data_IF_591481128448
#
_entry.id   IF_591481128448
#
_cell.length_a   1.000
_cell.length_b   1.000
_cell.length_c   1.000
_cell.angle_alpha   90.00
_cell.angle_beta   90.00
_cell.angle_gamma   90.00
#
_symmetry.space_group_name_H-M   'P 1'
#
loop_
_entity.id
_entity.type
_entity.pdbx_description
1 polymer ?
#
# COMPACT_ATOMS: atom_id res chain seq x y z
N UNK A 1 3.79 -16.78 13.85
CA UNK A 1 5.49 -16.70 14.24
C UNK A 1 5.48 -16.85 15.69
N UNK A 2 6.83 -16.14 16.26
CA UNK A 2 7.30 -16.30 17.93
C UNK A 2 6.26 -15.81 18.15
N UNK A 3 5.68 -14.13 18.19
CA UNK A 3 4.88 -13.58 18.97
C UNK A 3 3.68 -13.55 18.54
N UNK A 4 2.88 -14.73 18.35
CA UNK A 4 1.64 -15.29 17.96
C UNK A 4 0.78 -16.02 19.09
N UNK A 5 1.53 -16.16 20.07
CA UNK A 5 0.87 -15.90 21.69
C UNK A 5 0.23 -14.93 22.07
N UNK A 6 0.59 -14.00 21.54
CA UNK A 6 -0.24 -12.30 21.91
C UNK A 6 -1.59 -12.38 21.35
N UNK A 7 -1.95 -13.59 20.38
CA UNK A 7 -3.31 -13.42 19.94
C UNK A 7 -4.05 -14.42 21.01
N UNK A 8 -3.79 -15.17 21.93
CA UNK A 8 -4.33 -16.00 22.24
C UNK A 8 -5.60 -15.85 22.64
N UNK A 9 -6.01 -14.45 23.69
CA UNK A 9 -6.70 -14.01 24.33
C UNK A 9 -8.45 -13.74 23.36
N UNK A 10 -7.69 -13.43 22.14
CA UNK A 10 -8.53 -13.36 20.84
C UNK A 10 -9.12 -14.75 20.57
N UNK A 11 -8.36 -15.49 19.87
CA UNK A 11 -8.48 -17.15 19.48
C UNK A 11 -9.21 -17.91 20.32
N UNK A 12 -9.47 -17.77 21.79
CA UNK A 12 -10.11 -18.24 22.67
C UNK A 12 -11.36 -17.75 22.81
N UNK A 13 -12.09 -16.71 22.67
CA UNK A 13 -13.59 -15.90 22.55
C UNK A 13 -14.14 -16.22 22.02
N UNK A 14 -13.49 -16.94 20.49
CA UNK A 14 -14.63 -16.88 19.25
C UNK A 14 -14.96 -18.46 18.64
N UNK A 15 -14.71 -19.75 19.73
CA UNK A 15 -14.62 -20.67 19.47
C UNK A 15 -14.52 -21.10 18.07
N UNK A 16 -14.14 -20.44 17.31
CA UNK A 16 -14.10 -21.16 15.80
C UNK A 16 -12.55 -21.19 15.11
N UNK A 17 -12.14 -21.68 14.77
CA UNK A 17 -10.42 -21.53 13.89
C UNK A 17 -10.22 -20.37 12.72
N UNK A 18 -9.84 -19.64 13.63
CA UNK A 18 -9.28 -18.25 12.72
C UNK A 18 -7.96 -18.72 11.86
N UNK A 19 -8.30 -18.02 10.23
CA UNK A 19 -7.22 -18.28 9.34
C UNK A 19 -6.88 -16.75 9.73
N UNK A 20 -5.60 -16.42 8.86
CA UNK A 20 -4.73 -15.40 8.88
C UNK A 20 -4.08 -15.50 7.46
N UNK A 21 -3.92 -14.47 7.11
CA UNK A 21 -3.00 -14.44 5.59
C UNK A 21 -2.48 -13.09 5.50
N UNK A 22 -0.80 -13.54 5.07
CA UNK A 22 -0.06 -11.68 4.81
C UNK A 22 1.33 -12.49 3.85
N UNK A 23 1.36 -11.33 3.36
CA UNK A 23 2.49 -11.46 2.25
C UNK A 23 3.79 -11.22 3.01
N UNK A 24 4.85 -12.13 2.78
CA UNK A 24 6.05 -11.89 3.19
C UNK A 24 7.12 -11.20 1.95
N UNK A 25 8.20 -10.76 2.27
CA UNK A 25 9.17 -10.56 1.30
C UNK A 25 9.59 -11.74 0.95
N UNK A 26 10.71 -11.69 -0.67
CA UNK A 26 11.46 -12.63 -0.99
C UNK A 26 12.59 -12.58 -0.15
N UNK A 27 13.34 -11.53 0.36
CA UNK A 27 14.47 -11.57 1.42
C UNK A 27 14.39 -11.85 2.52
N UNK A 28 15.52 -12.49 3.18
CA UNK A 28 15.77 -12.50 4.82
C UNK A 28 16.24 -10.66 5.59
N UNK A 29 14.89 -10.56 6.29
CA UNK A 29 14.07 -11.65 7.22
C UNK A 29 12.70 -11.73 7.22
N UNK A 30 12.37 -11.82 5.83
CA UNK A 30 11.17 -12.18 5.31
C UNK A 30 9.88 -11.15 5.61
N UNK A 31 10.02 -9.75 6.34
CA UNK A 31 9.47 -8.62 7.11
C UNK A 31 8.97 -7.66 5.83
N UNK A 32 7.51 -7.74 5.85
CA UNK A 32 6.72 -7.29 4.63
C UNK A 32 5.91 -6.16 5.90
N UNK A 33 6.14 -4.87 5.54
CA UNK A 33 5.23 -3.92 6.12
C UNK A 33 4.35 -3.39 5.28
N UNK A 34 2.84 -3.28 5.45
CA UNK A 34 1.52 -2.95 4.49
C UNK A 34 0.87 -1.98 4.95
N UNK A 35 0.47 -0.99 4.09
CA UNK A 35 0.16 0.39 4.37
C UNK A 35 -1.12 0.14 3.31
N UNK A 36 -2.23 0.48 3.76
CA UNK A 36 -3.24 1.17 3.12
C UNK A 36 -3.24 2.18 2.36
N UNK A 37 -3.22 2.60 0.79
CA UNK A 37 -3.41 4.21 0.49
C UNK A 37 -4.82 4.32 -0.37
N UNK A 38 -5.37 5.33 0.53
CA UNK A 38 -6.80 5.71 0.06
C UNK A 38 -6.43 6.71 -1.23
N UNK A 39 -6.77 7.01 -2.44
CA UNK A 39 -6.72 7.61 -3.21
C UNK A 39 -7.86 8.53 -3.86
N UNK A 40 -8.38 9.49 -4.17
CA UNK A 40 -9.56 10.06 -4.61
C UNK A 40 -8.65 11.28 -6.04
N UNK A 41 -9.52 10.84 -6.93
CA UNK A 41 -8.90 11.54 -8.13
C UNK A 41 -9.98 12.83 -8.72
N UNK A 42 -9.23 13.45 -9.54
CA UNK A 42 -10.52 14.76 -10.10
C UNK A 42 -10.15 14.63 -11.96
N UNK A 43 -9.66 13.38 -12.25
CA UNK A 43 -9.56 13.34 -13.60
C UNK A 43 -11.10 13.53 -14.03
N UNK A 44 -11.43 14.03 -15.32
CA UNK A 44 -12.70 13.53 -15.78
C UNK A 44 -13.21 12.66 -16.54
N UNK A 45 -11.89 12.11 -17.20
CA UNK A 45 -12.23 10.41 -17.79
C UNK A 45 -11.56 9.44 -16.56
N UNK A 46 -12.34 8.18 -16.73
CA UNK A 46 -11.57 7.04 -15.93
C UNK A 46 -10.57 6.73 -16.71
N UNK A 47 -9.17 6.04 -15.22
CA UNK A 47 -8.23 5.88 -15.80
C UNK A 47 -7.84 4.77 -15.11
N UNK A 48 -7.08 3.54 -15.85
CA UNK A 48 -7.15 2.35 -15.29
C UNK A 48 -5.54 2.29 -15.59
N UNK A 49 -4.80 1.52 -14.38
CA UNK A 49 -3.76 1.57 -14.00
C UNK A 49 -3.11 0.83 -12.58
N UNK A 50 -2.07 0.71 -12.70
CA UNK A 50 -0.78 0.72 -11.45
C UNK A 50 -0.38 1.87 -10.90
N UNK A 51 -0.09 1.18 -9.52
CA UNK A 51 0.48 2.40 -8.69
C UNK A 51 1.41 2.00 -7.77
N UNK A 52 2.66 2.77 -8.01
CA UNK A 52 3.46 2.33 -7.24
C UNK A 52 3.66 3.45 -5.86
N UNK A 53 3.81 3.27 -4.76
CA UNK A 53 4.34 4.35 -3.95
C UNK A 53 5.96 4.06 -3.44
N UNK A 54 5.96 5.71 -3.21
CA UNK A 54 7.41 5.78 -2.84
C UNK A 54 7.80 6.65 -1.37
N UNK A 55 8.11 6.07 -0.05
CA UNK A 55 8.48 7.05 0.59
C UNK A 55 9.92 7.43 0.47
N UNK A 56 10.16 8.47 1.72
CA UNK A 56 11.50 9.35 1.72
C UNK A 56 11.38 9.53 3.56
N UNK A 57 11.66 9.79 4.14
CA UNK A 57 12.29 9.92 5.48
C UNK A 57 13.22 11.17 5.20
N UNK A 58 13.25 11.67 6.51
CA UNK A 58 14.04 13.12 6.57
C UNK A 58 15.43 13.55 5.96
N UNK A 59 15.88 11.99 6.27
CA UNK A 59 17.36 12.26 5.93
C UNK A 59 17.79 11.95 4.58
N UNK A 60 16.24 11.36 3.65
CA UNK A 60 16.50 11.52 2.21
C UNK A 60 16.86 9.83 1.64
N UNK A 61 16.25 8.93 2.63
CA UNK A 61 16.21 7.54 2.67
C UNK A 61 14.82 7.41 2.23
N UNK A 62 15.04 6.48 0.56
CA UNK A 62 13.91 5.99 0.40
C UNK A 62 13.12 4.55 -0.08
N UNK A 63 12.22 4.15 0.12
CA UNK A 63 11.45 3.03 0.11
C UNK A 63 10.38 2.95 -0.98
N UNK A 64 10.44 1.99 -1.93
CA UNK A 64 9.65 1.80 -2.66
C UNK A 64 8.21 0.61 -2.17
N UNK A 65 7.48 0.75 -2.78
CA UNK A 65 6.59 -0.33 -2.04
C UNK A 65 6.55 -1.57 -3.64
N UNK A 66 6.07 -2.82 -3.51
CA UNK A 66 6.21 -3.78 -4.18
C UNK A 66 4.77 -3.19 -5.28
N UNK A 67 4.52 -3.47 -6.25
CA UNK A 67 3.67 -2.99 -7.26
C UNK A 67 2.28 -4.10 -7.31
N UNK A 68 1.50 -3.65 -7.34
CA UNK A 68 0.18 -4.34 -7.16
C UNK A 68 -0.13 -5.54 -8.48
N UNK A 69 -0.21 -6.07 -8.28
CA UNK A 69 -0.35 -7.36 -9.11
C UNK A 69 -1.78 -7.04 -9.94
N UNK A 70 -2.78 -6.15 -9.54
CA UNK A 70 -3.76 -5.76 -10.48
C UNK A 70 -4.04 -4.60 -10.25
N UNK A 71 -4.67 -4.08 -11.67
CA UNK A 71 -5.01 -2.50 -11.92
C UNK A 71 -5.82 -2.41 -11.63
N UNK A 72 -5.93 -0.67 -10.76
CA UNK A 72 -6.88 -0.16 -9.68
C UNK A 72 -7.62 0.78 -11.04
N UNK A 73 -9.28 0.98 -11.02
CA UNK A 73 -9.48 1.91 -11.75
C UNK A 73 -9.81 3.54 -10.95
N UNK A 74 -9.45 4.41 -11.48
CA UNK A 74 -10.18 6.30 -10.68
C UNK A 74 -10.91 6.13 -11.32
N UNK A 75 -12.00 6.31 -11.12
CA UNK A 75 -13.44 7.50 -11.14
C UNK A 75 -13.05 8.94 -10.72
N UNK A 76 -13.44 9.78 -11.08
CA UNK A 76 -13.90 11.11 -10.21
C UNK A 76 -14.30 11.10 -9.36
N UNK A 77 -13.58 11.89 -8.40
CA UNK A 77 -14.58 11.89 -6.82
C UNK A 77 -14.63 10.29 -6.30
N UNK A 78 -13.86 9.50 -6.92
CA UNK A 78 -13.93 8.06 -5.99
C UNK A 78 -12.83 7.98 -5.57
N UNK A 79 -12.99 7.42 -4.07
CA UNK A 79 -12.05 6.94 -3.32
C UNK A 79 -11.92 5.46 -4.10
N UNK A 80 -10.68 4.95 -4.03
CA UNK A 80 -10.05 3.75 -4.54
C UNK A 80 -9.11 3.26 -3.45
N UNK A 81 -8.89 2.43 -2.63
CA UNK A 81 -8.57 1.23 -1.63
C UNK A 81 -7.38 0.87 -2.09
N UNK A 82 -6.11 1.15 -2.11
CA UNK A 82 -4.83 0.13 -2.15
C UNK A 82 -4.16 -0.36 -1.41
N UNK A 83 -4.26 -1.93 -1.24
CA UNK A 83 -2.60 -2.44 -0.75
C UNK A 83 -1.86 -2.61 -0.90
N UNK A 84 -0.66 -1.96 -0.10
CA UNK A 84 0.66 -1.54 -0.95
C UNK A 84 2.00 -2.21 0.52
N UNK A 85 2.70 -2.93 -0.30
CA UNK A 85 3.86 -3.53 1.26
C UNK A 85 5.04 -3.15 0.38
N UNK A 86 5.66 -2.83 1.82
CA UNK A 86 7.20 -2.46 1.59
C UNK A 86 7.98 -3.38 2.04
N UNK A 87 9.69 -3.88 2.07
CA UNK A 87 10.51 -4.65 2.56
C UNK A 87 10.85 -3.85 3.90
N UNK A 88 11.17 -2.53 4.37
CA UNK A 88 11.95 -1.92 5.04
C UNK A 88 10.26 -1.05 4.92
N UNK A 89 10.59 -0.96 6.74
CA UNK A 89 9.96 0.47 7.31
C UNK A 89 10.65 1.96 7.43
N UNK A 90 9.79 2.52 7.08
CA UNK A 90 10.38 3.88 7.42
C UNK A 90 9.35 4.49 8.72
N UNK A 91 10.02 4.92 9.64
CA UNK A 91 8.98 5.44 10.82
C UNK A 91 8.54 6.88 10.50
N UNK A 92 9.85 7.78 10.29
CA UNK A 92 8.65 9.36 10.15
C UNK A 92 9.51 9.43 8.64
N UNK A 93 7.81 9.63 7.82
CA UNK A 93 7.60 9.73 6.36
C UNK A 93 8.13 11.30 6.46
N UNK A 94 8.65 11.56 5.73
CA UNK A 94 9.19 12.94 5.17
C UNK A 94 8.11 13.58 3.99
N UNK A 95 8.09 12.34 2.87
CA UNK A 95 7.38 12.54 1.75
C UNK A 95 6.80 11.24 1.11
N UNK A 96 5.93 11.34 0.41
CA UNK A 96 5.03 10.79 -0.08
C UNK A 96 5.28 11.01 -1.56
N UNK A 97 5.51 9.83 -2.76
CA UNK A 97 5.36 10.23 -4.22
C UNK A 97 4.65 8.89 -4.72
N UNK A 98 4.11 9.26 -5.64
CA UNK A 98 3.43 8.41 -6.21
C UNK A 98 3.92 7.60 -8.36
N UNK A 99 4.19 6.64 -8.34
CA UNK A 99 4.20 6.93 -9.36
C UNK A 99 2.76 5.67 -10.45
N UNK A 100 2.20 6.41 -11.06
CA UNK A 100 1.16 5.66 -12.46
C UNK A 100 1.59 5.87 -13.45
N UNK A 101 1.15 4.10 -13.73
CA UNK A 101 1.80 3.21 -14.98
C UNK A 101 0.09 2.62 -15.50
N UNK A 102 0.32 2.61 -17.00
CA UNK A 102 -0.51 1.79 -17.88
C UNK A 102 0.22 0.38 -18.25
N UNK A 103 1.18 0.51 -17.84
CA UNK A 103 2.65 -0.50 -18.50
C UNK A 103 2.16 -0.66 -20.00
N UNK A 104 1.90 0.10 -20.77
CA UNK A 104 1.59 0.36 -22.26
C UNK A 104 3.08 1.00 -22.77
N UNK A 105 3.99 0.21 -23.48
CA UNK A 105 5.05 1.03 -23.86
C UNK A 105 4.39 2.13 -25.00
N UNK A 106 3.85 1.58 -25.50
CA UNK A 106 3.13 2.42 -27.17
C UNK A 106 2.11 2.91 -27.04
N UNK A 107 1.73 3.81 -26.39
CA UNK A 107 0.50 4.67 -26.92
C UNK A 107 0.68 6.41 -25.76
N UNK A 108 -1.01 6.96 -25.83
CA UNK A 108 -0.41 8.41 -25.32
C UNK A 108 -0.10 8.49 -23.69
N UNK A 109 0.63 9.48 -23.38
CA UNK A 109 0.98 9.28 -21.56
C UNK A 109 -0.46 9.57 -21.32
N UNK A 110 -0.55 8.74 -19.97
CA UNK A 110 -2.32 9.02 -19.37
C UNK A 110 -1.34 9.85 -18.13
N UNK A 111 -1.92 11.23 -17.27
CA UNK A 111 -1.72 11.30 -16.28
C UNK A 111 -2.54 10.99 -15.32
N UNK A 112 -2.47 10.56 -14.11
CA UNK A 112 -3.71 10.78 -13.19
C UNK A 112 -3.60 11.76 -12.29
N UNK A 113 -4.79 12.91 -12.04
CA UNK A 113 -4.75 13.69 -11.08
C UNK A 113 -5.42 13.45 -9.67
N UNK A 114 -4.48 13.93 -9.03
CA UNK A 114 -4.96 12.92 -7.40
C UNK A 114 -5.57 14.43 -6.54
N UNK A 115 -6.40 14.12 -6.46
CA UNK A 115 -7.11 15.79 -5.52
C UNK A 115 -6.88 15.24 -3.69
N UNK A 116 -6.96 13.61 -3.42
CA UNK A 116 -6.61 13.83 -1.74
C UNK A 116 -5.67 12.03 -1.88
N UNK A 117 -4.68 12.27 -1.16
CA UNK A 117 -4.76 10.87 -0.49
C UNK A 117 -4.09 11.23 0.65
N UNK A 118 -4.45 9.25 1.03
CA UNK A 118 -3.65 9.28 2.66
C UNK A 118 -3.29 7.67 2.59
N UNK A 119 -2.20 7.49 3.42
CA UNK A 119 -1.25 6.47 3.53
C UNK A 119 -1.22 6.18 5.14
N UNK A 120 -2.24 4.81 5.72
CA UNK A 120 -1.94 4.20 6.72
C UNK A 120 -1.12 3.15 6.67
N UNK A 121 -0.61 2.83 7.85
CA UNK A 121 0.27 1.75 8.26
C UNK A 121 -0.80 1.09 8.75
N UNK A 122 -0.70 -0.30 8.35
CA UNK A 122 -1.56 -1.70 8.82
C UNK A 122 -0.65 -2.21 10.00
N UNK A 123 0.70 -2.09 10.37
CA UNK A 123 1.48 -2.81 11.02
C UNK A 123 1.48 -2.16 12.41
N UNK A 124 1.49 -0.73 12.14
CA UNK A 124 1.40 0.49 13.23
C UNK A 124 0.38 1.78 13.19
N UNK A 125 -0.85 0.73 13.53
CA UNK A 125 -1.77 2.14 13.44
C UNK A 125 -1.99 3.03 13.88
N UNK A 126 -1.25 3.41 14.72
CA UNK A 126 -1.60 4.55 15.72
C UNK A 126 -0.02 5.44 15.13
N UNK A 127 0.59 5.71 14.04
CA UNK A 127 1.24 6.33 13.46
C UNK A 127 0.28 7.58 12.35
#
# INVERSE_FOLDING_TARGET
GYHADRWKKWLTANNSPMKAYFDTSDQDPFCMYNYLLDITTWNTNSRRGFIKVKITDYAGNTVESEMNSEASTFQQYKRVKILTGFYQDIEKISKISLIFSTKTLIGPKHKLRILQMTLKSLNNPER
#
